data_IF_695712311418
#
_entry.id   IF_695712311418
#
_cell.length_a   1.000
_cell.length_b   1.000
_cell.length_c   1.000
_cell.angle_alpha   90.00
_cell.angle_beta   90.00
_cell.angle_gamma   90.00
#
_symmetry.space_group_name_H-M   'P 1'
#
loop_
_entity.id
_entity.type
_entity.pdbx_description
1 polymer ?
#
# COMPACT_ATOMS: atom_id res chain seq x y z
N UNK A 1 5.18 -9.39 -12.40
CA UNK A 1 4.70 -9.36 -10.97
C UNK A 1 5.44 -9.53 -10.05
N UNK A 2 6.05 -10.70 -10.08
CA UNK A 2 7.17 -10.75 -8.77
C UNK A 2 7.91 -9.48 -8.72
N UNK A 3 8.48 -9.08 -9.98
CA UNK A 3 9.67 -8.66 -10.01
C UNK A 3 9.30 -6.83 -9.93
N UNK A 4 8.27 -6.66 -10.00
CA UNK A 4 7.38 -5.65 -9.95
C UNK A 4 7.32 -5.02 -8.31
N UNK A 5 6.58 -6.19 -7.51
CA UNK A 5 6.37 -6.37 -6.30
C UNK A 5 7.83 -5.80 -5.29
N UNK A 6 8.46 -6.94 -5.87
CA UNK A 6 9.99 -6.91 -5.17
C UNK A 6 10.56 -5.61 -5.18
N UNK A 7 10.01 -4.64 -5.99
CA UNK A 7 10.70 -3.28 -6.54
C UNK A 7 10.24 -2.44 -5.44
N UNK A 8 8.79 -2.50 -5.65
CA UNK A 8 8.13 -1.76 -4.46
C UNK A 8 8.41 -2.31 -3.27
N UNK A 9 8.41 -3.47 -2.67
CA UNK A 9 8.87 -3.83 -1.34
C UNK A 9 10.12 -3.18 -1.21
N UNK A 10 11.08 -2.78 -2.19
CA UNK A 10 12.58 -2.38 -1.72
C UNK A 10 12.48 -1.14 -1.50
N UNK A 11 11.74 -0.54 -2.26
CA UNK A 11 11.50 1.22 -2.12
C UNK A 11 10.73 1.65 -0.77
N UNK A 12 9.24 0.44 -0.83
CA UNK A 12 8.67 1.07 1.23
C UNK A 12 9.55 0.75 1.95
N UNK A 13 10.98 -0.01 1.62
CA UNK A 13 11.88 -0.33 3.02
C UNK A 13 12.65 0.51 2.85
N UNK A 14 13.09 1.52 1.99
CA UNK A 14 13.86 2.72 2.50
C UNK A 14 13.26 4.08 3.19
N UNK A 15 13.25 4.30 4.33
CA UNK A 15 12.92 4.73 5.20
C UNK A 15 12.28 6.46 4.46
N UNK A 16 11.22 6.59 5.15
CA UNK A 16 10.48 8.18 4.86
C UNK A 16 11.30 8.94 4.61
N UNK A 17 12.31 9.29 5.25
CA UNK A 17 13.29 10.70 5.04
C UNK A 17 14.31 10.73 4.80
N UNK A 18 14.76 9.48 3.82
CA UNK A 18 15.46 9.10 2.74
C UNK A 18 15.58 8.77 1.41
N UNK A 19 13.85 8.78 1.12
CA UNK A 19 13.38 8.81 -0.43
C UNK A 19 13.75 9.61 -1.27
N UNK A 20 14.30 8.92 -2.50
CA UNK A 20 14.61 10.29 -3.44
C UNK A 20 13.36 11.09 -4.03
N UNK A 21 13.44 12.14 -4.46
CA UNK A 21 12.28 12.24 -5.57
C UNK A 21 11.86 11.63 -6.37
N UNK A 22 12.86 10.69 -7.32
CA UNK A 22 12.75 9.49 -7.98
C UNK A 22 11.43 8.20 -7.17
N UNK A 23 12.13 7.64 -5.85
CA UNK A 23 11.84 6.61 -5.52
C UNK A 23 10.21 7.28 -4.68
N UNK A 24 9.90 8.28 -5.08
CA UNK A 24 8.67 8.96 -4.71
C UNK A 24 7.63 8.53 -5.84
N UNK A 25 8.50 9.68 -6.37
CA UNK A 25 7.73 9.51 -8.12
C UNK A 25 7.16 7.58 -8.56
N UNK A 26 8.18 6.78 -8.60
CA UNK A 26 7.82 5.47 -8.80
C UNK A 26 7.11 5.14 -8.05
N UNK A 27 6.89 5.02 -6.84
CA UNK A 27 5.80 4.61 -5.78
C UNK A 27 4.25 5.16 -6.03
N UNK A 28 4.49 6.54 -6.40
CA UNK A 28 3.04 7.26 -6.89
C UNK A 28 2.47 6.76 -7.79
N UNK A 29 3.47 6.41 -9.10
CA UNK A 29 2.92 5.54 -10.15
C UNK A 29 2.45 3.97 -10.26
N UNK A 30 2.67 3.32 -8.79
CA UNK A 30 2.46 2.18 -8.63
C UNK A 30 0.87 2.05 -7.62
N UNK A 31 1.14 3.19 -6.76
CA UNK A 31 -0.26 3.47 -5.95
C UNK A 31 -1.51 3.78 -7.19
N UNK A 32 -1.36 4.22 -8.09
CA UNK A 32 -2.33 4.43 -9.21
C UNK A 32 -2.48 3.29 -9.77
N UNK A 33 -1.98 2.39 -9.62
CA UNK A 33 -2.15 1.10 -10.87
C UNK A 33 -3.10 0.16 -9.40
N UNK A 34 -4.00 1.07 -8.19
CA UNK A 34 -4.72 0.17 -6.91
C UNK A 34 -5.92 0.59 -7.75
N UNK A 35 -6.93 0.17 -8.08
CA UNK A 35 -8.30 0.62 -8.92
C UNK A 35 -9.11 1.11 -7.68
N UNK A 36 -8.68 0.84 -6.28
CA UNK A 36 -8.96 1.39 -4.81
C UNK A 36 -8.70 2.68 -4.38
N UNK A 37 -7.73 3.13 -4.60
CA UNK A 37 -6.57 4.25 -4.93
C UNK A 37 -6.81 5.27 -6.46
N UNK A 38 -7.11 5.02 -7.70
CA UNK A 38 -7.79 5.55 -8.19
C UNK A 38 -9.35 5.73 -8.57
N UNK A 39 -10.20 6.11 -7.79
CA UNK A 39 -11.56 6.14 -8.55
C UNK A 39 -11.67 7.52 -9.15
N UNK A 40 -12.12 7.64 -10.59
CA UNK A 40 -12.60 8.57 -11.13
C UNK A 40 -13.41 9.63 -10.37
N UNK A 41 -12.95 11.21 -10.33
CA UNK A 41 -14.15 11.45 -10.01
C UNK A 41 -13.63 13.24 -9.77
N UNK A 42 -14.66 14.52 -9.06
CA UNK A 42 -14.06 15.62 -8.91
C UNK A 42 -13.16 15.88 -7.99
N UNK A 43 -12.91 14.63 -7.26
CA UNK A 43 -12.01 14.84 -5.89
C UNK A 43 -10.60 14.05 -6.42
N UNK A 44 -10.20 13.42 -7.58
CA UNK A 44 -9.28 13.16 -8.30
C UNK A 44 -7.62 13.66 -8.19
N UNK A 45 -7.76 15.17 -7.99
CA UNK A 45 -6.18 16.06 -7.34
C UNK A 45 -6.00 16.01 -6.27
N UNK A 46 -7.35 15.90 -5.53
CA UNK A 46 -6.88 15.74 -4.25
C UNK A 46 -6.29 14.64 -4.04
N UNK A 47 -6.96 13.36 -4.04
CA UNK A 47 -6.30 12.17 -3.97
C UNK A 47 -5.08 12.09 -4.35
N UNK A 48 -4.78 12.71 -5.44
CA UNK A 48 -3.38 12.79 -6.01
C UNK A 48 -2.16 13.07 -5.00
N UNK A 49 -2.30 14.44 -4.18
CA UNK A 49 -1.64 14.74 -3.34
C UNK A 49 -1.53 14.26 -2.54
N UNK A 50 -2.90 13.75 -1.40
CA UNK A 50 -2.48 12.95 -0.48
C UNK A 50 -2.12 11.35 -1.02
N UNK A 51 -1.97 10.45 -2.10
CA UNK A 51 -1.08 9.43 -2.45
C UNK A 51 0.25 9.85 -2.70
N UNK A 52 1.01 11.04 -3.07
CA UNK A 52 2.24 11.46 -2.83
C UNK A 52 2.49 11.78 -1.47
N UNK A 53 1.57 12.22 -0.53
CA UNK A 53 1.97 11.57 0.66
C UNK A 53 2.12 10.49 1.89
N UNK A 54 1.38 9.37 1.01
CA UNK A 54 1.61 8.25 1.36
C UNK A 54 2.58 7.33 0.85
N UNK A 55 2.98 8.06 -0.22
CA UNK A 55 4.51 7.89 -0.77
C UNK A 55 5.85 7.79 0.38
N UNK A 56 5.48 9.55 0.85
CA UNK A 56 6.15 10.03 1.51
C UNK A 56 6.29 8.82 2.86
N UNK A 57 5.04 8.95 3.49
CA UNK A 57 5.05 8.23 5.40
C UNK A 57 4.67 6.93 5.22
N UNK A 58 4.17 5.69 4.07
CA UNK A 58 3.96 4.62 4.17
C UNK A 58 5.48 3.53 4.28
N UNK A 59 5.33 2.19 4.62
CA UNK A 59 6.59 1.96 5.31
C UNK A 59 5.96 0.02 4.63
N UNK A 60 7.09 -0.45 4.06
CA UNK A 60 6.81 -2.04 4.13
C UNK A 60 6.80 -2.77 5.55
N UNK A 61 5.78 -3.42 5.57
CA UNK A 61 6.00 -4.52 6.96
C UNK A 61 5.55 -5.58 6.47
N UNK A 62 6.66 -6.63 6.74
CA UNK A 62 6.52 -8.09 6.36
C UNK A 62 5.84 -9.19 7.95
N UNK A 63 4.39 -9.51 7.78
CA UNK A 63 3.68 -9.93 8.97
C UNK A 63 4.13 -11.65 8.51
N UNK A 64 4.30 -12.05 9.88
CA UNK A 64 4.44 -13.32 9.95
C UNK A 64 2.90 -13.93 10.07
N UNK A 65 2.76 -15.66 9.40
CA UNK A 65 1.61 -16.19 9.23
C UNK A 65 0.92 -15.99 10.73
N UNK A 66 -0.65 -16.29 10.71
CA UNK A 66 -0.97 -16.41 11.89
C UNK A 66 -1.72 -14.87 12.79
N UNK A 67 -1.56 -13.88 12.23
CA UNK A 67 -0.53 -12.45 12.87
C UNK A 67 -2.04 -12.01 13.08
N UNK A 68 -2.92 -11.66 14.24
CA UNK A 68 -4.15 -10.68 13.94
C UNK A 68 -3.62 -9.52 13.69
N UNK A 69 -4.24 -9.17 12.32
CA UNK A 69 -3.65 -7.17 11.68
C UNK A 69 -4.66 -6.08 12.55
N UNK A 70 -5.52 -6.42 12.82
CA UNK A 70 -6.83 -5.56 13.64
C UNK A 70 -8.29 -6.42 13.75
N UNK A 71 -9.08 -5.89 14.81
CA UNK A 71 -10.46 -6.30 15.02
C UNK A 71 -11.29 -5.68 14.81
N UNK A 72 -12.78 -5.41 14.51
CA UNK A 72 -14.01 -5.17 14.34
C UNK A 72 -13.94 -4.28 15.76
N UNK A 73 -14.19 -3.17 15.42
CA UNK A 73 -14.70 -2.30 16.73
C UNK A 73 -13.69 -1.81 17.49
N UNK A 74 -12.08 -2.01 17.11
CA UNK A 74 -10.68 -1.80 17.69
C UNK A 74 -10.58 -0.14 16.70
N UNK A 75 -9.84 0.85 18.00
CA UNK A 75 -9.09 2.03 16.99
C UNK A 75 -8.21 1.78 16.10
N UNK A 76 -8.16 1.91 14.73
CA UNK A 76 -6.67 1.84 13.82
C UNK A 76 -6.72 2.65 13.61
N UNK A 77 -4.76 2.54 13.90
CA UNK A 77 -3.66 3.83 14.04
C UNK A 77 -3.31 3.70 12.00
N UNK A 78 -3.15 2.65 11.34
CA UNK A 78 -2.67 2.77 10.03
C UNK A 78 -3.64 1.87 9.34
N UNK A 79 -3.58 2.04 7.94
CA UNK A 79 -3.97 1.13 6.58
C UNK A 79 -3.33 0.07 6.01
N UNK A 80 -3.65 -0.31 5.60
CA UNK A 80 -2.89 -1.46 4.72
C UNK A 80 -3.02 -1.93 3.48
N UNK A 81 -2.21 -2.04 2.54
CA UNK A 81 -1.92 -1.95 0.85
C UNK A 81 -1.49 -3.77 1.25
N UNK A 82 -2.16 -4.84 0.46
CA UNK A 82 -0.97 -6.03 0.45
C UNK A 82 -0.71 -6.65 -0.66
N UNK A 83 0.48 -6.34 -0.75
CA UNK A 83 1.51 -6.35 -1.75
C UNK A 83 1.76 -8.14 -1.76
N UNK A 84 1.62 -9.00 -0.92
CA UNK A 84 2.02 -10.65 -1.43
C UNK A 84 1.13 -11.01 -0.49
N UNK A 85 1.13 -12.91 -0.57
CA UNK A 85 0.31 -13.36 0.17
C UNK A 85 -1.54 -13.16 0.40
N UNK A 86 -1.64 -13.17 1.19
CA UNK A 86 -3.06 -13.61 1.46
C UNK A 86 -3.32 -13.03 2.95
N UNK A 87 -4.44 -12.76 3.38
CA UNK A 87 -5.33 -12.07 4.59
C UNK A 87 -6.83 -13.07 4.58
N UNK A 88 -7.06 -13.07 6.18
CA UNK A 88 -8.52 -14.21 6.40
C UNK A 88 -9.25 -12.87 6.89
N UNK A 89 -10.12 -12.25 6.38
CA UNK A 89 -11.22 -11.20 6.63
C UNK A 89 -12.40 -11.86 7.07
N UNK A 90 -12.12 -12.28 8.05
CA UNK A 90 -13.72 -12.86 8.97
C UNK A 90 -13.70 -14.35 8.40
N UNK A 91 -14.56 -14.96 7.57
CA UNK A 91 -14.09 -16.48 7.02
C UNK A 91 -14.03 -16.23 5.38
N UNK A 92 -13.24 -15.10 4.97
CA UNK A 92 -13.12 -15.17 3.64
C UNK A 92 -11.63 -14.56 3.14
N UNK A 93 -11.02 -15.57 2.37
CA UNK A 93 -9.25 -15.14 2.00
C UNK A 93 -9.14 -13.85 0.98
N UNK A 94 -8.85 -13.13 1.24
CA UNK A 94 -8.33 -11.66 -0.06
C UNK A 94 -6.57 -12.25 -0.18
N UNK A 95 -6.46 -12.55 -1.64
CA UNK A 95 -5.30 -12.29 -2.25
C UNK A 95 -4.76 -11.04 -2.88
N UNK A 96 -4.04 -10.03 -2.62
CA UNK A 96 -3.63 -9.74 -3.69
C UNK A 96 -3.82 -9.70 -5.01
N UNK A 97 -4.55 -8.28 -5.58
CA UNK A 97 -5.42 -7.84 -6.92
C UNK A 97 -3.94 -8.16 -7.97
N UNK A 98 -4.20 -9.27 -8.86
CA UNK A 98 -3.44 -9.23 -10.02
C UNK A 98 -3.41 -7.90 -10.51
N UNK A 99 -2.81 -6.86 -10.52
CA UNK A 99 -3.09 -5.25 -10.86
C UNK A 99 -2.73 -5.51 -12.52
#
# INVERSE_FOLDING_TARGET
MDSENAAIIRLFSIPPNQRSPADVAYLHAFLRTIEGLNVPGPTLAHRDADLRDLCRIGVHRRVPEDVLLYRAGEQCDCWYILLTGSVLIETSMFLPRAW
#
